data_IF_150275859363
#
_entry.id   IF_150275859363
#
_cell.length_a   1.000
_cell.length_b   1.000
_cell.length_c   1.000
_cell.angle_alpha   90.00
_cell.angle_beta   90.00
_cell.angle_gamma   90.00
#
_symmetry.space_group_name_H-M   'P 1'
#
loop_
_entity.id
_entity.type
_entity.pdbx_description
1 polymer ?
#
# COMPACT_ATOMS: atom_id res chain seq x y z
N UNK A 1 5.10 4.99 -20.54
CA UNK A 1 4.10 6.25 -20.05
C UNK A 1 4.60 7.22 -19.42
N UNK A 2 5.64 7.21 -18.31
CA UNK A 2 5.80 8.72 -17.94
C UNK A 2 6.65 9.41 -18.11
N UNK A 3 8.02 8.91 -19.17
CA UNK A 3 8.54 10.06 -19.89
C UNK A 3 8.20 10.60 -21.27
N UNK A 4 7.57 10.02 -21.94
CA UNK A 4 7.18 10.14 -23.19
C UNK A 4 5.49 10.98 -23.34
N UNK A 5 5.10 10.48 -21.86
CA UNK A 5 3.51 11.06 -22.13
C UNK A 5 3.10 11.98 -20.55
N UNK A 6 4.21 12.24 -20.00
CA UNK A 6 4.36 13.12 -18.75
C UNK A 6 3.29 12.19 -17.94
N UNK A 7 2.92 10.61 -17.99
CA UNK A 7 2.04 10.29 -17.02
C UNK A 7 2.70 9.66 -16.13
N UNK A 8 2.83 10.07 -14.87
CA UNK A 8 3.38 9.85 -13.59
C UNK A 8 2.63 8.12 -12.97
N UNK A 9 2.98 6.73 -12.78
CA UNK A 9 2.38 6.04 -12.30
C UNK A 9 2.44 6.29 -10.69
N UNK A 10 0.71 6.42 -10.60
CA UNK A 10 -0.13 6.31 -8.97
C UNK A 10 0.01 4.95 -8.48
N UNK A 11 0.30 3.70 -8.93
CA UNK A 11 0.89 2.32 -8.77
C UNK A 11 1.19 1.73 -9.57
N UNK A 12 2.08 0.82 -9.07
CA UNK A 12 2.99 -0.17 -10.00
C UNK A 12 2.91 -1.78 -9.26
N UNK A 13 1.56 -2.59 -9.99
CA UNK A 13 2.05 -4.07 -9.60
C UNK A 13 2.94 -4.94 -9.60
N UNK A 14 3.77 -5.17 -8.78
CA UNK A 14 4.66 -6.45 -8.45
C UNK A 14 3.96 -7.98 -8.35
N UNK A 15 4.98 -8.54 -8.50
CA UNK A 15 4.61 -10.10 -8.06
C UNK A 15 6.01 -10.66 -7.81
N UNK A 16 5.97 -11.53 -6.96
CA UNK A 16 6.71 -12.61 -6.18
C UNK A 16 7.77 -13.27 -7.78
N UNK A 17 8.69 -13.83 -7.80
CA UNK A 17 9.29 -14.47 -8.79
C UNK A 17 8.34 -15.56 -9.22
N UNK A 18 8.64 -16.41 -8.08
CA UNK A 18 7.18 -17.35 -8.48
C UNK A 18 5.72 -17.45 -9.15
N UNK A 19 5.30 -16.31 -8.53
CA UNK A 19 4.02 -15.70 -8.89
C UNK A 19 3.01 -15.58 -8.46
N UNK A 20 2.82 -16.24 -7.12
CA UNK A 20 2.64 -16.93 -6.17
C UNK A 20 1.87 -15.87 -5.39
N UNK A 21 2.53 -14.47 -5.48
CA UNK A 21 1.88 -13.24 -4.24
C UNK A 21 1.98 -12.00 -5.48
N UNK A 22 1.27 -11.21 -5.56
CA UNK A 22 1.16 -9.98 -6.34
C UNK A 22 0.81 -8.53 -5.24
N UNK A 23 1.53 -7.47 -5.49
CA UNK A 23 1.07 -6.38 -4.71
C UNK A 23 1.24 -5.07 -4.91
N UNK A 24 0.54 -3.88 -4.99
CA UNK A 24 0.88 -2.92 -5.67
C UNK A 24 2.01 -2.29 -4.95
N UNK A 25 2.65 -1.38 -5.61
CA UNK A 25 3.53 -0.74 -5.12
C UNK A 25 3.04 1.05 -5.27
N UNK A 26 2.81 1.80 -3.78
CA UNK A 26 1.98 2.63 -3.77
C UNK A 26 3.02 3.98 -3.33
N UNK A 27 2.66 5.03 -4.47
CA UNK A 27 3.40 6.55 -4.22
C UNK A 27 3.21 6.62 -3.02
N UNK A 28 4.25 6.90 -2.62
CA UNK A 28 4.51 7.93 -0.91
C UNK A 28 4.00 9.03 -1.36
N UNK A 29 2.84 9.10 -0.02
CA UNK A 29 2.99 8.65 1.29
C UNK A 29 1.97 7.25 1.78
N UNK A 30 1.71 6.88 0.30
CA UNK A 30 0.49 5.74 0.35
C UNK A 30 1.01 4.85 1.10
N UNK A 31 -0.19 3.53 1.57
CA UNK A 31 0.92 2.28 1.71
C UNK A 31 -0.20 1.64 1.00
N UNK A 32 -0.09 0.19 0.70
CA UNK A 32 -0.98 -0.90 0.11
C UNK A 32 -1.85 -1.39 1.06
N UNK A 33 -2.82 -0.46 1.09
CA UNK A 33 -4.76 -1.40 2.18
C UNK A 33 -4.92 -1.89 1.70
N UNK A 34 -5.19 -3.42 2.36
CA UNK A 34 -5.88 -4.76 1.96
C UNK A 34 -7.50 -4.27 1.80
N UNK A 35 -8.24 -4.74 0.96
CA UNK A 35 -10.36 -3.82 1.12
C UNK A 35 -10.66 -5.70 0.97
N UNK A 36 -10.71 -6.35 0.13
CA UNK A 36 -11.55 -7.72 -0.12
C UNK A 36 -10.66 -8.32 -0.95
N UNK A 37 -10.79 -9.67 -0.99
CA UNK A 37 -10.62 -10.63 -2.05
C UNK A 37 -9.63 -11.23 -1.49
N UNK A 38 -8.62 -11.99 -2.55
CA UNK A 38 -7.86 -13.01 -2.39
C UNK A 38 -6.44 -12.58 -1.90
N UNK A 39 -6.06 -12.89 -0.49
CA UNK A 39 -4.85 -11.48 0.06
C UNK A 39 -3.34 -11.94 -1.10
N UNK A 40 -3.42 -12.79 -1.92
CA UNK A 40 -2.54 -12.98 -2.75
C UNK A 40 -2.80 -12.13 -4.35
N UNK A 41 -3.40 -11.56 -4.27
CA UNK A 41 -3.59 -11.02 -5.48
C UNK A 41 -3.62 -8.90 -5.21
N UNK A 42 -3.06 -8.60 -6.27
CA UNK A 42 -2.61 -7.18 -5.91
C UNK A 42 -4.04 -5.83 -6.15
N UNK A 43 -4.94 -6.87 -7.22
CA UNK A 43 -6.61 -6.42 -7.19
C UNK A 43 -6.95 -6.08 -5.49
N UNK A 44 -6.68 -7.06 -4.59
CA UNK A 44 -7.40 -7.08 -3.48
C UNK A 44 -6.99 -5.65 -2.37
N UNK A 45 -6.17 -4.46 -3.22
CA UNK A 45 -5.25 -3.59 -2.30
C UNK A 45 -5.75 -2.60 -2.88
N UNK A 46 -5.69 -1.20 -2.42
CA UNK A 46 -5.67 -0.19 -2.66
C UNK A 46 -4.44 0.48 -2.28
N UNK A 47 -4.39 1.81 -2.96
CA UNK A 47 -3.07 2.56 -1.85
C UNK A 47 -3.83 3.78 -1.52
N UNK A 48 -3.52 3.49 0.37
CA UNK A 48 -4.01 4.52 1.02
C UNK A 48 -3.07 5.11 1.82
N UNK A 49 -3.18 6.39 2.42
CA UNK A 49 -2.72 6.83 3.36
C UNK A 49 -2.50 5.95 5.13
N UNK A 50 -1.73 5.65 5.28
CA UNK A 50 -1.91 5.20 6.74
C UNK A 50 -2.75 5.81 7.65
N UNK A 51 -4.11 5.88 8.08
CA UNK A 51 -4.42 6.01 8.99
C UNK A 51 -4.02 6.44 10.13
N UNK A 52 -3.87 8.30 10.88
CA UNK A 52 -3.34 8.49 11.94
C UNK A 52 -3.54 7.99 13.29
N UNK A 53 -4.28 6.68 13.30
CA UNK A 53 -5.18 6.76 14.29
C UNK A 53 -4.50 5.46 15.15
N UNK A 54 -2.71 5.17 15.02
CA UNK A 54 -2.70 4.09 15.80
C UNK A 54 -1.26 4.17 15.65
N UNK A 55 -0.78 5.35 16.42
CA UNK A 55 0.32 5.66 17.08
C UNK A 55 -0.22 5.61 18.50
N UNK A 56 0.11 4.92 19.03
CA UNK A 56 0.41 4.42 20.24
C UNK A 56 0.66 5.58 21.39
N UNK A 57 -0.21 6.58 21.74
CA UNK A 57 -0.10 7.48 22.74
C UNK A 57 -0.21 6.51 24.04
N UNK A 58 0.69 5.79 24.39
CA UNK A 58 0.88 5.19 25.93
C UNK A 58 1.68 5.92 26.41
N UNK A 59 1.42 7.01 27.42
CA UNK A 59 1.81 7.66 27.85
C UNK A 59 0.83 8.15 29.68
N UNK A 60 0.79 6.75 29.78
CA UNK A 60 0.10 6.37 31.09
C UNK A 60 1.20 6.68 32.27
N UNK A 61 1.19 8.00 33.12
CA UNK A 61 1.84 8.17 33.95
C UNK A 61 1.30 7.81 35.59
N UNK A 62 1.90 6.70 35.79
CA UNK A 62 1.14 6.81 37.52
C UNK A 62 2.08 6.88 38.82
N UNK A 63 1.46 7.53 39.13
CA UNK A 63 1.91 8.49 40.61
C UNK A 63 2.19 7.15 42.05
#
# INVERSE_FOLDING_TARGET
AWVEQGIAPSRIDISTVDRTKSRPICAYPKKATYVSGDVNVASSYVCAIPDSRHDHDDDDHDD
#
